data_IF_686257344362
#
_entry.id   IF_686257344362
#
_cell.length_a   1.000
_cell.length_b   1.000
_cell.length_c   1.000
_cell.angle_alpha   90.00
_cell.angle_beta   90.00
_cell.angle_gamma   90.00
#
_symmetry.space_group_name_H-M   'P 1'
#
loop_
_entity.id
_entity.type
_entity.pdbx_description
1 polymer ?
#
# COMPACT_ATOMS: atom_id res chain seq x y z
N UNK A 1 10.26 -10.20 -9.80
CA UNK A 1 10.13 -8.51 -9.92
C UNK A 1 10.75 -9.02 -11.67
N UNK A 2 9.62 -8.23 -12.83
CA UNK A 2 9.97 -8.60 -14.01
C UNK A 2 9.99 -7.15 -14.79
N UNK A 3 11.07 -7.27 -14.54
CA UNK A 3 12.24 -5.73 -15.42
C UNK A 3 11.73 -5.18 -16.26
N UNK A 4 10.92 -6.06 -17.54
CA UNK A 4 10.77 -5.90 -18.87
C UNK A 4 9.63 -5.30 -18.58
N UNK A 5 8.66 -5.62 -17.52
CA UNK A 5 7.29 -4.67 -17.51
C UNK A 5 7.53 -3.80 -16.80
N UNK A 6 8.17 -3.56 -16.31
CA UNK A 6 8.96 -1.90 -15.95
C UNK A 6 8.85 -0.96 -17.04
N UNK A 7 9.74 -1.54 -18.13
CA UNK A 7 10.38 -0.70 -19.15
C UNK A 7 9.10 -0.61 -20.00
N UNK A 8 8.00 -1.17 -20.30
CA UNK A 8 6.71 -1.97 -21.05
C UNK A 8 5.80 -1.07 -20.15
N UNK A 9 6.02 -0.46 -19.04
CA UNK A 9 4.79 0.42 -18.46
C UNK A 9 4.97 1.64 -18.26
N UNK A 10 6.72 2.36 -18.59
CA UNK A 10 6.92 3.07 -18.81
C UNK A 10 6.74 3.67 -20.59
N UNK A 11 6.94 2.75 -21.41
CA UNK A 11 6.62 3.22 -23.10
C UNK A 11 5.18 3.82 -22.85
N UNK A 12 4.27 3.25 -21.83
CA UNK A 12 2.83 3.88 -21.63
C UNK A 12 3.13 5.14 -20.36
N UNK A 13 3.94 5.41 -19.96
CA UNK A 13 3.56 6.69 -19.19
C UNK A 13 3.51 7.54 -19.55
N UNK A 14 3.47 8.20 -20.92
CA UNK A 14 3.28 9.66 -21.45
C UNK A 14 1.98 9.68 -21.90
N UNK A 15 1.61 8.84 -22.62
CA UNK A 15 0.34 8.40 -23.13
C UNK A 15 -1.18 8.80 -22.30
N UNK A 16 -1.87 9.45 -23.02
CA UNK A 16 -3.15 9.25 -22.64
C UNK A 16 -3.34 8.07 -22.20
N UNK A 17 -4.95 7.34 -21.35
CA UNK A 17 -5.46 6.53 -21.42
C UNK A 17 -6.16 5.34 -22.39
N UNK A 18 -6.74 6.29 -23.32
CA UNK A 18 -7.50 5.86 -24.37
C UNK A 18 -6.43 5.46 -25.45
N UNK A 19 -5.29 6.31 -25.61
CA UNK A 19 -4.31 6.11 -26.98
C UNK A 19 -3.61 4.75 -26.11
N UNK A 20 -3.41 4.62 -25.21
CA UNK A 20 -2.80 3.33 -24.32
C UNK A 20 -3.19 2.29 -24.68
N UNK A 21 -4.41 2.09 -24.45
CA UNK A 21 -5.72 1.18 -24.95
C UNK A 21 -5.63 0.81 -25.81
N UNK A 22 -5.67 1.71 -27.09
CA UNK A 22 -5.72 1.64 -28.52
C UNK A 22 -3.99 0.74 -28.67
N UNK A 23 -3.14 1.29 -28.21
CA UNK A 23 -1.72 0.92 -28.81
C UNK A 23 -1.80 -0.68 -28.23
N UNK A 24 -1.89 -0.44 -26.80
CA UNK A 24 -2.02 -2.08 -26.30
C UNK A 24 -2.46 -3.27 -27.29
N UNK A 25 -3.84 -2.77 -27.64
CA UNK A 25 -4.55 -3.68 -28.62
C UNK A 25 -4.11 -3.33 -30.09
N UNK A 26 -3.48 -2.65 -30.72
CA UNK A 26 -2.69 -3.11 -31.80
C UNK A 26 -1.53 -3.96 -32.06
N UNK A 27 -0.90 -4.02 -30.72
CA UNK A 27 0.04 -5.06 -30.38
C UNK A 27 0.04 -6.47 -29.57
N UNK A 28 -1.41 -6.65 -30.05
CA UNK A 28 -2.22 -8.03 -29.60
C UNK A 28 -1.43 -8.42 -28.03
N UNK A 29 -1.40 -7.63 -27.34
CA UNK A 29 -1.22 -7.67 -25.86
C UNK A 29 -2.65 -8.43 -25.11
N UNK A 30 -2.25 -9.65 -24.52
CA UNK A 30 -3.49 -10.29 -23.78
C UNK A 30 -4.35 -9.21 -22.94
N UNK A 31 -5.69 -9.23 -22.63
CA UNK A 31 -6.12 -9.26 -21.92
C UNK A 31 -5.60 -8.59 -20.55
N UNK A 32 -5.44 -9.81 -19.88
CA UNK A 32 -4.42 -9.58 -18.56
C UNK A 32 -3.43 -8.88 -18.26
N UNK A 33 -2.72 -8.94 -19.09
CA UNK A 33 -1.68 -8.15 -19.17
C UNK A 33 -2.24 -6.31 -19.34
N UNK A 34 -3.18 -6.08 -20.52
CA UNK A 34 -3.84 -5.08 -20.53
C UNK A 34 -4.24 -4.48 -19.60
N UNK A 35 -5.11 -5.09 -18.66
CA UNK A 35 -5.64 -5.03 -17.38
C UNK A 35 -4.62 -4.47 -16.13
N UNK A 36 -3.37 -5.05 -16.17
CA UNK A 36 -2.40 -4.79 -15.36
C UNK A 36 -1.53 -3.34 -15.88
N UNK A 37 -1.34 -3.30 -16.77
CA UNK A 37 -0.92 -1.91 -17.35
C UNK A 37 -1.76 -1.19 -16.81
N UNK A 38 -3.39 -0.87 -17.37
CA UNK A 38 -4.18 -0.19 -16.72
C UNK A 38 -4.72 0.17 -15.37
N UNK A 39 -4.42 -0.81 -14.69
CA UNK A 39 -4.62 -0.68 -13.39
C UNK A 39 -3.21 -0.04 -12.54
N UNK A 40 -2.12 -0.51 -13.33
CA UNK A 40 -1.03 0.60 -12.60
C UNK A 40 -0.92 0.81 -12.94
N UNK A 41 -1.25 2.34 -14.15
CA UNK A 41 -1.34 3.62 -14.65
C UNK A 41 -2.29 4.41 -13.73
N UNK A 42 -3.40 3.89 -13.78
CA UNK A 42 -4.53 4.51 -12.83
C UNK A 42 -3.59 4.94 -11.34
N UNK A 43 -3.74 3.51 -10.80
CA UNK A 43 -3.67 3.94 -9.38
C UNK A 43 -2.02 4.51 -9.14
N UNK A 44 -1.72 4.38 -9.96
CA UNK A 44 -0.31 5.23 -9.71
C UNK A 44 -0.33 6.61 -9.98
N UNK A 45 -1.10 6.97 -10.82
CA UNK A 45 -1.68 8.23 -10.80
C UNK A 45 -2.34 9.25 -9.56
N UNK A 46 -2.93 8.71 -9.21
CA UNK A 46 -4.53 8.81 -8.15
C UNK A 46 -3.50 8.97 -7.14
N UNK A 47 -2.73 7.91 -6.65
CA UNK A 47 -1.72 7.64 -5.38
C UNK A 47 -0.20 8.86 -5.64
N UNK A 48 -0.11 9.07 -6.55
CA UNK A 48 0.73 10.47 -6.93
C UNK A 48 0.20 11.29 -6.48
N UNK A 49 -0.83 11.59 -7.17
CA UNK A 49 -1.83 12.62 -7.15
C UNK A 49 -1.95 13.48 -5.33
N UNK A 50 -2.28 12.41 -4.64
CA UNK A 50 -3.03 12.06 -3.29
C UNK A 50 -1.58 12.55 -2.61
N UNK A 51 0.02 11.83 -2.71
CA UNK A 51 1.17 12.16 -2.38
C UNK A 51 1.70 13.64 -3.07
N UNK A 52 0.98 14.84 -4.05
CA UNK A 52 1.44 15.84 -4.34
C UNK A 52 0.28 17.03 -3.39
N UNK A 53 -0.76 16.60 -3.26
CA UNK A 53 -1.81 17.37 -2.85
C UNK A 53 -2.00 17.73 -1.08
N UNK A 54 -1.40 16.45 -0.39
CA UNK A 54 -1.58 15.96 1.18
C UNK A 54 -0.60 16.69 1.62
N UNK A 55 -0.55 17.89 2.47
CA UNK A 55 1.82 18.27 2.71
C UNK A 55 1.70 17.31 3.54
N UNK A 56 1.11 15.89 4.45
CA UNK A 56 1.72 15.21 5.34
C UNK A 56 1.09 14.10 5.09
N UNK A 57 1.19 12.62 4.99
CA UNK A 57 0.62 11.41 4.95
C UNK A 57 1.11 10.64 5.93
N UNK A 58 0.44 10.03 6.63
CA UNK A 58 0.88 8.93 7.94
C UNK A 58 1.03 7.87 7.32
N UNK A 59 2.38 7.26 8.29
CA UNK A 59 2.68 5.64 8.14
C UNK A 59 2.07 4.86 7.09
N UNK A 60 0.93 5.04 8.42
CA UNK A 60 -0.63 4.43 7.97
C UNK A 60 -1.05 4.21 6.76
N UNK A 61 -0.90 5.52 6.10
CA UNK A 61 -1.78 5.98 4.91
C UNK A 61 -0.86 5.68 3.90
N UNK A 62 0.29 5.88 3.99
CA UNK A 62 1.49 5.67 2.85
C UNK A 62 1.32 3.83 2.35
N UNK A 63 1.61 3.23 3.90
CA UNK A 63 0.92 1.33 3.32
C UNK A 63 0.14 1.11 2.46
N UNK A 64 -1.09 1.90 3.52
CA UNK A 64 -2.46 1.55 2.59
C UNK A 64 -2.27 1.85 0.74
N UNK A 65 -1.82 2.59 0.88
CA UNK A 65 -1.84 3.44 -0.56
C UNK A 65 -1.28 2.59 -1.87
N UNK A 66 -0.07 2.02 -0.69
CA UNK A 66 1.05 1.11 -1.83
C UNK A 66 0.89 -0.06 -1.86
N UNK A 67 0.45 -0.64 -0.73
CA UNK A 67 0.38 -2.31 -0.32
C UNK A 67 -0.41 -3.01 -1.74
N UNK A 68 -1.69 -2.28 -2.50
CA UNK A 68 -2.18 -2.53 -3.56
C UNK A 68 -1.97 -2.44 -4.64
N UNK A 69 -0.36 -2.31 -4.71
CA UNK A 69 0.46 -1.78 -6.39
C UNK A 69 1.46 -3.30 -5.86
N UNK A 70 1.83 -3.17 -7.27
CA UNK A 70 3.03 -4.64 -7.42
C UNK A 70 3.93 -3.54 -7.63
N UNK A 71 5.53 -3.97 -7.45
CA UNK A 71 6.35 -3.93 -7.03
C UNK A 71 6.77 -2.68 -8.36
N UNK A 72 6.14 -3.36 -9.43
CA UNK A 72 6.87 -2.57 -11.21
C UNK A 72 6.29 -1.64 -10.53
N UNK A 73 4.94 -1.10 -10.52
CA UNK A 73 4.45 0.09 -10.29
C UNK A 73 4.78 1.14 -9.66
N UNK A 74 4.89 0.29 -8.45
CA UNK A 74 6.03 1.23 -7.08
C UNK A 74 7.41 2.05 -7.91
N UNK A 75 8.12 1.15 -8.61
CA UNK A 75 9.53 1.50 -9.51
C UNK A 75 8.96 2.73 -10.51
N UNK A 76 8.24 2.29 -11.30
CA UNK A 76 7.29 3.43 -12.34
C UNK A 76 7.20 4.70 -11.47
N UNK A 77 5.99 4.94 -10.65
CA UNK A 77 6.29 5.41 -9.75
C UNK A 77 7.04 6.51 -8.99
N UNK A 78 8.22 5.96 -8.51
CA UNK A 78 9.07 6.69 -7.95
C UNK A 78 10.01 7.21 -9.62
N UNK A 79 10.38 6.32 -10.82
CA UNK A 79 10.93 7.04 -11.96
C UNK A 79 10.01 8.39 -12.80
N UNK A 80 8.61 7.95 -12.19
CA UNK A 80 7.89 9.42 -12.95
C UNK A 80 7.49 10.25 -11.98
N UNK A 81 7.66 10.48 -10.56
CA UNK A 81 7.75 11.41 -9.40
C UNK A 81 8.67 12.73 -9.39
N UNK A 82 8.05 13.52 -10.11
CA UNK A 82 8.40 14.97 -9.83
C UNK A 82 8.67 16.00 -8.69
N UNK A 83 8.05 15.06 -7.31
CA UNK A 83 8.78 15.80 -6.07
C UNK A 83 9.20 14.53 -5.39
N UNK A 84 10.37 14.85 -4.73
CA UNK A 84 11.37 14.53 -3.61
C UNK A 84 10.27 13.39 -2.42
N UNK A 85 9.49 14.46 -1.77
CA UNK A 85 8.65 13.55 -1.14
C UNK A 85 7.89 12.38 -0.99
N UNK A 86 7.41 12.05 -2.67
CA UNK A 86 6.78 11.19 -3.17
C UNK A 86 8.15 10.43 -3.71
N UNK A 87 9.29 10.64 -3.71
CA UNK A 87 9.94 9.41 -3.79
C UNK A 87 10.33 9.24 -2.27
N UNK A 88 10.55 9.85 -1.31
CA UNK A 88 10.63 9.15 0.20
C UNK A 88 9.50 8.71 0.44
N UNK A 89 8.15 8.71 0.44
CA UNK A 89 6.78 7.73 1.02
C UNK A 89 7.43 6.63 0.12
N UNK A 90 7.67 6.38 -1.20
CA UNK A 90 7.33 4.81 -1.88
C UNK A 90 8.68 4.45 -1.26
N UNK A 91 10.21 4.83 -1.29
CA UNK A 91 11.45 4.25 -0.29
C UNK A 91 10.80 4.07 0.84
N UNK A 92 10.45 4.79 1.87
CA UNK A 92 9.94 4.23 3.28
C UNK A 92 9.27 2.70 2.92
N UNK A 93 7.92 3.40 2.37
CA UNK A 93 7.25 1.61 1.93
C UNK A 93 7.95 0.88 1.93
N UNK A 94 8.90 1.04 0.67
CA UNK A 94 9.63 -0.64 0.36
C UNK A 94 10.66 -0.69 1.25
N UNK A 95 10.94 -0.02 1.82
CA UNK A 95 12.57 -0.50 2.86
C UNK A 95 12.05 -0.98 4.31
N UNK A 96 11.27 -0.07 5.09
CA UNK A 96 10.64 -0.15 6.03
C UNK A 96 9.09 -0.84 6.21
N UNK A 97 7.89 -0.19 5.28
CA UNK A 97 6.64 -0.58 5.81
C UNK A 97 6.02 -1.88 5.66
N UNK A 98 6.36 -2.05 4.30
CA UNK A 98 5.65 -3.26 3.47
C UNK A 98 6.00 -4.88 4.50
N UNK A 99 6.97 -4.93 5.15
CA UNK A 99 7.39 -5.76 6.46
C UNK A 99 6.72 -5.82 7.67
N UNK A 100 6.41 -4.46 8.24
CA UNK A 100 5.86 -4.47 9.24
C UNK A 100 4.19 -5.40 9.24
N UNK A 101 4.39 -5.91 10.52
CA UNK A 101 3.17 -6.59 10.88
C UNK A 101 3.08 -6.92 12.48
N UNK A 102 1.83 -7.12 13.34
CA UNK A 102 1.35 -7.19 14.29
C UNK A 102 2.02 -8.81 14.49
N UNK A 103 2.32 -8.64 16.12
CA UNK A 103 2.59 -10.19 16.56
C UNK A 103 1.59 -10.92 17.09
N UNK A 104 0.50 -10.07 17.35
CA UNK A 104 -0.88 -10.69 18.27
C UNK A 104 -1.46 -10.91 16.72
N UNK A 105 -1.89 -12.35 17.54
CA UNK A 105 -3.55 -13.08 16.42
C UNK A 105 -4.31 -12.85 17.39
N UNK A 106 -5.53 -13.86 16.60
CA UNK A 106 -6.53 -13.85 16.64
C UNK A 106 -6.75 -14.85 17.85
N UNK A 107 -5.97 -15.85 18.21
CA UNK A 107 -6.03 -16.71 19.63
C UNK A 107 -5.63 -15.70 20.84
N UNK A 108 -5.08 -14.93 20.14
CA UNK A 108 -3.80 -14.06 21.38
C UNK A 108 -5.27 -13.22 21.94
N UNK A 109 -5.77 -12.44 20.86
CA UNK A 109 -7.10 -11.43 20.99
C UNK A 109 -8.06 -12.44 21.97
N UNK A 110 -9.01 -13.80 21.55
CA UNK A 110 -9.52 -14.86 22.74
C UNK A 110 -8.91 -15.02 24.32
N UNK A 111 -7.26 -15.27 24.06
CA UNK A 111 -6.99 -15.12 25.19
C UNK A 111 -6.92 -13.79 26.42
N UNK A 112 -7.02 -12.92 25.53
CA UNK A 112 -7.49 -11.11 26.25
C UNK A 112 -8.65 -11.17 26.78
N UNK A 113 -9.37 -12.15 26.39
CA UNK A 113 -11.19 -12.43 26.68
C UNK A 113 -11.62 -11.42 25.83
N UNK A 114 -11.60 -11.48 25.05
CA UNK A 114 -12.33 -10.38 23.86
C UNK A 114 -12.87 -11.98 22.63
N UNK A 115 -14.17 -11.90 22.68
CA UNK A 115 -15.07 -13.03 22.00
C UNK A 115 -15.12 -12.71 20.83
N UNK A 116 -14.55 -14.04 19.96
CA UNK A 116 -14.05 -13.81 18.60
C UNK A 116 -15.46 -13.57 17.76
N UNK A 117 -14.79 -12.22 16.32
CA UNK A 117 -16.08 -11.67 15.34
C UNK A 117 -15.51 -11.12 14.68
N UNK A 118 -16.24 -9.92 14.03
CA UNK A 118 -15.59 -9.29 12.72
C UNK A 118 -14.92 -8.17 13.63
N UNK A 119 -14.82 -8.30 14.60
CA UNK A 119 -13.92 -6.52 15.52
C UNK A 119 -12.78 -7.23 15.50
N UNK A 120 -12.41 -8.76 15.33
CA UNK A 120 -10.63 -8.73 15.29
C UNK A 120 -10.31 -8.30 14.32
N UNK A 121 -10.58 -8.38 13.25
CA UNK A 121 -9.98 -7.74 12.08
C UNK A 121 -9.96 -6.47 12.02
N UNK A 122 -10.98 -5.63 12.58
CA UNK A 122 -11.12 -3.90 12.74
C UNK A 122 -9.70 -3.82 13.82
N UNK A 123 -9.74 -4.76 15.40
CA UNK A 123 -8.75 -4.01 15.93
C UNK A 123 -7.07 -4.31 16.02
N UNK A 124 -6.85 -5.96 15.10
CA UNK A 124 -5.90 -6.62 14.54
C UNK A 124 -5.06 -4.85 13.13
N UNK A 125 -6.36 -4.37 12.45
CA UNK A 125 -6.08 -3.30 11.81
C UNK A 125 -5.28 -2.12 12.27
N UNK A 126 -6.05 -1.81 13.26
CA UNK A 126 -5.94 -0.52 13.76
C UNK A 126 -4.66 -0.58 14.68
N UNK A 127 -4.38 -1.91 15.44
CA UNK A 127 -2.78 -2.45 15.90
C UNK A 127 -1.46 -1.84 15.41
N UNK A 128 -2.01 -2.40 13.80
CA UNK A 128 -1.12 -2.41 12.47
C UNK A 128 -0.82 -1.16 12.22
N UNK A 129 -2.04 -0.13 12.06
CA UNK A 129 -1.68 1.23 11.59
C UNK A 129 -1.03 1.92 13.02
N UNK A 130 -1.25 1.78 14.38
CA UNK A 130 -0.71 1.92 15.70
C UNK A 130 1.02 1.79 15.19
N UNK A 131 1.13 0.60 14.87
CA UNK A 131 2.58 -0.01 14.46
C UNK A 131 3.74 0.81 13.53
N UNK A 132 2.36 1.15 12.76
CA UNK A 132 2.85 1.73 11.47
C UNK A 132 3.69 2.86 11.75
N UNK A 133 2.38 3.63 12.15
CA UNK A 133 2.63 4.85 12.88
C UNK A 133 3.86 5.22 13.96
N UNK A 134 4.39 4.26 14.63
CA UNK A 134 5.32 4.14 15.46
C UNK A 134 4.68 4.26 16.88
N UNK A 135 3.52 4.42 16.88
CA UNK A 135 2.82 4.46 18.77
C UNK A 135 2.82 3.41 19.33
N UNK A 136 2.77 1.96 18.46
CA UNK A 136 3.30 0.46 19.46
C UNK A 136 4.83 -0.15 18.68
N UNK A 137 5.65 -0.42 19.18
CA UNK A 137 6.97 -0.94 19.17
C UNK A 137 7.02 -2.09 19.43
N UNK A 138 6.64 -2.42 20.57
CA UNK A 138 6.86 -3.69 21.39
C UNK A 138 5.74 -5.17 21.75
N UNK A 139 5.60 -6.32 21.81
CA UNK A 139 4.86 -7.09 22.00
C UNK A 139 3.81 -6.51 23.35
N UNK A 140 4.55 -5.95 24.28
CA UNK A 140 3.76 -5.76 25.70
C UNK A 140 2.87 -4.15 25.53
N UNK A 141 3.15 -3.46 24.51
CA UNK A 141 2.90 -2.45 23.69
C UNK A 141 1.42 -2.65 23.02
N UNK A 142 1.41 -4.24 22.06
CA UNK A 142 1.07 -4.43 21.32
C UNK A 142 -0.50 -4.82 22.26
N UNK A 143 -0.13 -5.38 23.52
CA UNK A 143 -1.10 -5.95 24.29
C UNK A 143 -1.55 -4.48 25.06
N UNK A 144 -0.96 -4.17 25.65
CA UNK A 144 -1.93 -2.84 25.99
C UNK A 144 -2.58 -2.22 25.03
N UNK A 145 -2.16 -2.01 23.88
CA UNK A 145 -2.98 -1.11 22.92
C UNK A 145 -4.25 -2.05 22.48
N UNK A 146 -4.22 -3.46 22.58
CA UNK A 146 -5.77 -4.17 22.46
C UNK A 146 -6.52 -4.01 23.76
N UNK A 147 -5.95 -4.08 25.28
CA UNK A 147 -6.63 -4.13 26.37
C UNK A 147 -7.39 -2.81 25.91
N UNK A 148 -7.05 -2.10 25.59
CA UNK A 148 -7.60 -0.40 25.45
C UNK A 148 -8.15 0.16 24.79
N UNK A 149 -8.53 -0.77 23.59
CA UNK A 149 -9.31 -0.71 22.68
C UNK A 149 -10.43 -1.89 23.03
N UNK A 150 -9.94 -2.98 23.61
CA UNK A 150 -11.51 -3.55 24.25
C UNK A 150 -12.21 -3.16 25.39
N UNK A 151 -11.57 -1.92 25.75
CA UNK A 151 -12.59 -1.19 26.96
C UNK A 151 -13.24 -0.55 26.47
N UNK A 152 -12.93 0.06 25.23
CA UNK A 152 -13.76 1.22 24.48
C UNK A 152 -14.80 0.94 23.61
N UNK A 153 -15.06 -0.26 23.22
CA UNK A 153 -16.44 -1.19 22.84
C UNK A 153 -17.55 -1.67 23.88
#
# INVERSE_FOLDING_TARGET
MEKWFVYFLGLFDRVKDATAAEALERLAVPVRLRERVQMARIRSREVLFLFYKEPQVSRSRIHDLLVPLDTEALLLMMAKSKQERAKKYISLYLTHLRNVKVTLTGDDLKLLGIPPGPKYRRILRELLDAKLDGLVSSHDEEIEFVKKKSVAI
#
